data_IF_229121835375
#
_entry.id   IF_229121835375
#
_cell.length_a   1.000
_cell.length_b   1.000
_cell.length_c   1.000
_cell.angle_alpha   90.00
_cell.angle_beta   90.00
_cell.angle_gamma   90.00
#
_symmetry.space_group_name_H-M   'P 1'
#
loop_
_entity.id
_entity.type
_entity.pdbx_description
1 polymer ?
#
# COMPACT_ATOMS: atom_id res chain seq x y z
N UNK A 1 -6.36 -27.19 -41.03
CA UNK A 1 -6.21 -25.95 -40.36
C UNK A 1 -6.05 -24.61 -41.35
N UNK A 2 -7.14 -23.49 -41.68
CA UNK A 2 -7.02 -22.50 -42.15
C UNK A 2 -6.09 -21.09 -42.41
N UNK A 3 -5.49 -21.27 -43.53
CA UNK A 3 -4.37 -20.37 -43.45
C UNK A 3 -4.21 -19.14 -42.70
N UNK A 4 -5.04 -18.59 -43.01
CA UNK A 4 -5.97 -17.20 -42.78
C UNK A 4 -6.19 -17.50 -40.85
N UNK A 5 -6.11 -18.23 -40.19
CA UNK A 5 -6.58 -18.43 -38.97
C UNK A 5 -4.78 -18.29 -38.23
N UNK A 6 -4.19 -19.02 -38.95
CA UNK A 6 -2.71 -18.65 -38.34
C UNK A 6 -1.49 -17.39 -38.66
N UNK A 7 -2.16 -16.67 -39.63
CA UNK A 7 -1.52 -15.46 -39.58
C UNK A 7 -2.18 -14.38 -38.65
N UNK A 8 -3.64 -14.43 -38.65
CA UNK A 8 -4.68 -13.88 -37.32
C UNK A 8 -3.86 -13.61 -36.06
N UNK A 9 -3.53 -14.99 -35.60
CA UNK A 9 -3.00 -15.50 -34.22
C UNK A 9 -1.74 -15.01 -33.76
N UNK A 10 -0.74 -15.13 -35.11
CA UNK A 10 0.72 -14.31 -34.92
C UNK A 10 0.57 -12.92 -34.66
N UNK A 11 -0.06 -12.12 -35.51
CA UNK A 11 -0.77 -10.59 -35.56
C UNK A 11 -0.84 -10.19 -34.07
N UNK A 12 -2.11 -11.00 -33.68
CA UNK A 12 -2.47 -10.42 -32.74
C UNK A 12 -1.56 -10.60 -31.46
N UNK A 13 -1.08 -11.34 -31.14
CA UNK A 13 0.16 -11.97 -30.87
C UNK A 13 1.04 -10.84 -30.53
N UNK A 14 2.02 -10.28 -31.40
CA UNK A 14 2.70 -8.92 -31.82
C UNK A 14 2.22 -7.84 -31.35
N UNK A 15 1.00 -7.80 -31.60
CA UNK A 15 0.41 -6.28 -31.31
C UNK A 15 0.11 -6.57 -29.92
N UNK A 16 -0.51 -7.35 -28.75
CA UNK A 16 -0.64 -7.49 -27.82
C UNK A 16 0.91 -7.80 -26.54
N UNK A 17 1.89 -8.33 -27.05
CA UNK A 17 3.28 -8.12 -26.58
C UNK A 17 3.70 -6.63 -26.70
N UNK A 18 3.81 -6.13 -27.97
CA UNK A 18 4.26 -4.79 -28.36
C UNK A 18 3.65 -4.06 -27.16
N UNK A 19 2.47 -3.76 -27.37
CA UNK A 19 1.12 -2.57 -26.35
C UNK A 19 1.93 -2.76 -24.87
N UNK A 20 2.00 -4.06 -24.44
CA UNK A 20 2.23 -4.68 -23.29
C UNK A 20 3.66 -4.01 -22.97
N UNK A 21 4.60 -4.20 -23.71
CA UNK A 21 6.03 -3.90 -23.88
C UNK A 21 6.22 -2.13 -23.77
N UNK A 22 5.45 -1.48 -24.73
CA UNK A 22 5.30 -0.25 -24.98
C UNK A 22 4.83 0.65 -23.24
N UNK A 23 3.42 -0.18 -23.24
CA UNK A 23 3.03 -0.04 -21.64
C UNK A 23 4.28 -0.35 -20.62
N UNK A 24 4.15 -1.03 -20.12
CA UNK A 24 5.72 -1.27 -19.49
C UNK A 24 6.97 -0.77 -19.40
N UNK A 25 7.15 -0.22 -20.79
CA UNK A 25 8.28 0.99 -21.04
C UNK A 25 8.01 2.44 -20.20
N UNK A 26 6.73 2.85 -20.74
CA UNK A 26 6.03 3.85 -20.09
C UNK A 26 5.70 3.97 -18.58
N UNK A 27 5.15 3.27 -17.80
CA UNK A 27 5.28 2.42 -16.45
C UNK A 27 6.47 2.93 -16.00
N UNK A 28 7.81 2.08 -16.42
CA UNK A 28 9.33 2.30 -16.09
C UNK A 28 10.01 3.68 -16.15
N UNK A 29 9.84 4.35 -17.35
CA UNK A 29 9.98 5.82 -17.77
C UNK A 29 9.26 6.90 -16.42
N UNK A 30 7.81 6.50 -16.10
CA UNK A 30 6.84 7.98 -15.37
C UNK A 30 7.45 7.22 -13.96
N UNK A 31 7.68 6.01 -13.37
CA UNK A 31 8.35 5.43 -12.09
C UNK A 31 9.70 5.81 -11.90
N UNK A 32 10.95 5.90 -12.65
CA UNK A 32 12.37 6.61 -12.43
C UNK A 32 11.88 8.27 -12.78
N UNK A 33 10.93 9.05 -13.59
CA UNK A 33 10.57 10.28 -13.15
C UNK A 33 10.59 10.40 -12.04
N UNK A 34 9.74 10.16 -11.75
CA UNK A 34 8.78 10.41 -10.84
C UNK A 34 9.97 10.29 -9.42
N UNK A 35 10.94 9.14 -8.94
CA UNK A 35 11.93 8.95 -7.87
C UNK A 35 13.24 10.06 -8.40
N UNK A 36 13.56 10.22 -9.71
CA UNK A 36 14.33 11.35 -9.83
C UNK A 36 13.68 12.40 -9.34
N UNK A 37 12.73 13.23 -9.27
CA UNK A 37 12.39 14.57 -8.85
C UNK A 37 11.08 14.10 -7.68
N UNK A 38 11.49 13.05 -6.81
CA UNK A 38 11.06 13.20 -5.72
C UNK A 38 9.52 13.53 -5.92
N UNK A 39 8.68 12.95 -6.44
CA UNK A 39 7.24 13.19 -6.49
C UNK A 39 6.35 12.21 -6.20
N UNK A 40 5.24 12.49 -5.60
CA UNK A 40 4.75 11.46 -4.47
C UNK A 40 3.46 11.86 -4.21
N UNK A 41 3.05 10.11 -4.85
CA UNK A 41 1.52 10.10 -5.15
C UNK A 41 0.53 10.43 -4.12
N UNK A 42 -0.30 11.42 -3.66
CA UNK A 42 -1.03 11.40 -3.10
C UNK A 42 -2.64 10.91 -3.37
N UNK A 43 -3.18 9.76 -2.35
CA UNK A 43 -4.61 9.30 -2.69
C UNK A 43 -5.36 10.90 -1.86
N UNK A 44 -6.52 11.59 -2.12
CA UNK A 44 -7.38 11.75 -1.31
C UNK A 44 -8.63 11.24 -1.04
N UNK A 45 -9.19 10.55 0.57
CA UNK A 45 -9.42 9.55 1.12
C UNK A 45 -10.72 10.37 1.65
N UNK A 46 -10.22 11.80 2.19
CA UNK A 46 -11.42 12.64 2.80
C UNK A 46 -12.04 13.64 1.75
N UNK A 47 -12.65 14.17 2.13
CA UNK A 47 -13.38 15.47 1.32
C UNK A 47 -13.41 16.87 1.79
N UNK A 48 -12.19 17.11 2.84
CA UNK A 48 -11.84 18.56 3.52
C UNK A 48 -11.29 19.66 2.24
N UNK A 49 -10.68 19.23 0.96
CA UNK A 49 -10.33 20.01 -0.12
C UNK A 49 -11.27 20.11 -0.96
N UNK A 50 -12.84 19.42 -0.93
CA UNK A 50 -13.73 20.03 -2.03
C UNK A 50 -14.07 21.45 -2.08
N UNK A 51 -14.26 22.03 -3.12
CA UNK A 51 -14.55 21.54 -4.79
C UNK A 51 -12.99 22.03 -5.54
N UNK A 52 -12.12 21.87 -4.81
CA UNK A 52 -10.60 21.93 -5.62
C UNK A 52 -10.39 20.78 -6.01
N UNK A 53 -10.27 19.17 -4.74
CA UNK A 53 -9.18 18.30 -5.09
C UNK A 53 -10.51 17.62 -4.12
N UNK A 54 -11.35 16.33 -4.93
CA UNK A 54 -12.41 15.37 -4.43
C UNK A 54 -12.12 14.43 -4.04
N UNK A 55 -12.75 13.69 -3.30
CA UNK A 55 -12.77 12.38 -2.71
C UNK A 55 -12.09 11.40 -3.99
N UNK A 56 -11.29 10.45 -3.83
CA UNK A 56 -11.30 9.46 -5.11
C UNK A 56 -10.02 10.34 -6.08
N UNK A 57 -9.24 11.51 -5.84
CA UNK A 57 -8.84 12.02 -6.86
C UNK A 57 -7.20 11.46 -6.79
N UNK A 58 -6.18 11.24 -7.27
CA UNK A 58 -4.73 11.42 -7.18
C UNK A 58 -4.32 12.73 -7.21
N UNK A 59 -2.95 13.19 -6.63
CA UNK A 59 -2.44 13.99 -6.34
C UNK A 59 -0.96 13.77 -6.65
N UNK A 60 -0.29 14.49 -7.20
CA UNK A 60 1.13 14.40 -7.27
C UNK A 60 1.66 15.48 -6.30
N UNK A 61 2.61 15.21 -5.48
CA UNK A 61 2.93 16.16 -4.53
C UNK A 61 4.50 16.10 -4.59
N UNK A 62 5.39 17.17 -4.51
CA UNK A 62 6.54 17.06 -4.06
C UNK A 62 7.26 17.59 -3.16
N UNK A 63 8.80 17.02 -2.16
CA UNK A 63 8.76 17.46 -1.04
C UNK A 63 9.71 19.16 -0.88
N UNK A 64 8.89 19.90 0.04
CA UNK A 64 9.53 21.80 -0.13
C UNK A 64 10.05 21.79 1.23
N UNK A 65 11.20 22.31 1.12
CA UNK A 65 11.50 22.95 2.73
C UNK A 65 10.63 24.00 3.16
N UNK A 66 10.85 24.19 3.91
CA UNK A 66 10.55 25.16 5.19
C UNK A 66 9.87 26.89 4.30
N UNK A 67 11.36 27.03 3.94
CA UNK A 67 12.06 28.34 3.31
C UNK A 67 11.08 29.02 1.67
N UNK A 68 10.51 27.60 1.46
CA UNK A 68 9.87 27.42 0.26
C UNK A 68 8.16 27.53 0.53
N UNK A 69 7.69 27.28 1.22
CA UNK A 69 6.44 27.75 1.46
C UNK A 69 5.67 28.69 1.43
N UNK A 70 4.85 28.87 0.74
CA UNK A 70 3.81 30.17 0.52
C UNK A 70 2.84 30.03 1.11
N UNK A 71 1.70 30.85 1.11
CA UNK A 71 0.33 31.00 1.32
C UNK A 71 -0.27 30.90 -0.36
N UNK A 72 -1.17 30.34 0.39
CA UNK A 72 -1.97 29.87 -1.08
C UNK A 72 -1.50 28.26 -1.59
N UNK A 73 -0.47 27.86 -1.06
CA UNK A 73 -0.20 26.53 -1.23
C UNK A 73 -1.28 25.54 -0.84
N UNK A 74 -1.54 24.04 -1.37
CA UNK A 74 -2.06 22.90 -0.97
C UNK A 74 -0.83 21.83 -0.81
N UNK A 75 -0.72 22.02 0.99
CA UNK A 75 0.47 21.14 1.73
C UNK A 75 -0.24 19.88 2.34
N UNK A 76 0.49 18.60 2.38
CA UNK A 76 0.50 17.46 2.99
C UNK A 76 1.47 17.77 4.08
N UNK A 77 0.86 17.74 5.28
CA UNK A 77 1.84 17.49 6.86
C UNK A 77 1.74 16.54 7.43
N UNK A 78 2.33 16.01 8.39
CA UNK A 78 1.79 15.39 9.41
C UNK A 78 1.36 15.89 10.46
N UNK A 79 0.07 15.07 10.80
CA UNK A 79 -0.18 15.79 12.00
C UNK A 79 -0.01 14.89 13.49
N UNK A 80 -0.09 15.77 14.88
CA UNK A 80 0.33 15.03 15.63
C UNK A 80 0.21 14.02 16.02
N UNK A 81 -1.07 13.28 15.59
CA UNK A 81 -2.01 12.07 15.91
C UNK A 81 -0.75 11.16 15.07
N UNK A 82 0.15 11.45 13.89
CA UNK A 82 0.78 10.50 12.98
C UNK A 82 0.17 10.58 11.72
N UNK A 83 -1.48 11.31 11.67
CA UNK A 83 -1.90 10.79 10.40
C UNK A 83 -1.18 12.11 9.55
N UNK A 84 -1.79 12.07 8.15
CA UNK A 84 -1.76 12.91 7.58
C UNK A 84 -2.46 13.75 7.30
N UNK A 85 -2.39 15.29 7.01
CA UNK A 85 -3.33 16.06 6.70
C UNK A 85 -2.91 16.96 5.17
N UNK A 86 -3.93 17.32 4.43
CA UNK A 86 -3.33 18.13 3.10
C UNK A 86 -4.42 19.22 3.39
N UNK A 87 -3.93 20.31 4.00
CA UNK A 87 -5.33 21.55 3.16
C UNK A 87 -4.26 22.68 2.57
N UNK A 88 -4.82 23.58 2.57
CA UNK A 88 -4.21 24.67 1.81
C UNK A 88 -3.44 25.79 3.35
N UNK A 89 -2.17 26.14 2.49
CA UNK A 89 -1.86 27.38 3.54
C UNK A 89 -2.74 29.02 3.78
N UNK A 90 -3.22 29.16 4.27
CA UNK A 90 -3.55 30.28 4.79
C UNK A 90 -2.67 31.17 5.39
N UNK A 91 -1.75 31.08 6.26
CA UNK A 91 -0.71 32.00 6.33
C UNK A 91 0.48 30.48 6.82
N UNK A 92 2.03 31.89 6.48
CA UNK A 92 3.13 31.01 6.86
C UNK A 92 4.48 31.74 7.61
N UNK A 93 4.45 31.38 8.75
CA UNK A 93 5.56 32.28 9.74
C UNK A 93 6.85 31.19 9.33
N UNK A 94 7.77 31.62 8.92
CA UNK A 94 9.25 31.22 8.67
C UNK A 94 10.22 31.88 10.04
N UNK A 95 10.69 30.58 10.87
CA UNK A 95 11.86 30.64 11.93
C UNK A 95 12.89 30.09 11.53
N UNK A 96 13.82 30.00 11.44
CA UNK A 96 15.09 29.65 11.44
C UNK A 96 15.42 28.26 10.81
N UNK A 97 14.93 27.96 9.64
CA UNK A 97 14.48 26.52 9.04
C UNK A 97 13.50 25.39 9.28
N UNK A 98 12.46 26.43 9.90
CA UNK A 98 11.45 25.84 10.10
C UNK A 98 10.35 27.20 9.95
N UNK A 99 9.09 26.79 9.02
CA UNK A 99 7.62 27.08 9.27
C UNK A 99 6.46 26.98 9.91
N UNK A 100 5.53 27.40 10.37
CA UNK A 100 4.89 27.65 11.36
C UNK A 100 2.97 28.10 10.24
N UNK A 101 2.74 26.63 10.03
CA UNK A 101 1.34 26.91 9.43
C UNK A 101 0.26 26.74 9.75
N UNK A 102 -0.87 28.03 9.47
CA UNK A 102 -1.95 27.92 9.43
C UNK A 102 -2.39 27.37 7.99
N UNK A 103 -3.26 25.96 8.70
CA UNK A 103 -3.83 25.43 7.36
C UNK A 103 -5.47 25.41 7.36
N UNK A 104 -5.73 25.44 6.27
CA UNK A 104 -7.58 25.20 5.94
C UNK A 104 -7.34 24.45 4.93
N UNK A 105 -8.86 23.59 5.06
CA UNK A 105 -9.22 22.67 4.28
C UNK A 105 -10.24 23.40 3.32
N UNK A 106 -10.05 23.28 2.34
CA UNK A 106 -10.72 24.18 0.96
C UNK A 106 -12.41 23.80 1.47
N UNK A 107 -13.08 22.86 1.98
CA UNK A 107 -14.38 22.83 2.43
C UNK A 107 -14.76 22.79 3.79
N UNK A 108 -13.58 23.60 4.57
CA UNK A 108 -13.96 24.04 5.95
C UNK A 108 -14.18 25.48 6.16
N UNK A 109 -15.16 26.01 6.75
CA UNK A 109 -15.54 27.38 6.95
C UNK A 109 -14.30 27.82 8.04
N UNK A 110 -13.58 27.38 8.52
CA UNK A 110 -13.10 27.52 10.03
C UNK A 110 -11.84 26.83 9.96
N UNK A 111 -10.14 27.66 10.10
CA UNK A 111 -8.86 27.71 9.87
C UNK A 111 -8.65 26.37 11.10
N UNK A 112 -7.77 25.48 10.85
CA UNK A 112 -7.27 24.29 11.84
C UNK A 112 -7.38 24.86 13.03
N UNK A 113 -7.37 23.86 13.94
CA UNK A 113 -7.58 24.21 15.20
C UNK A 113 -5.87 24.73 16.20
N UNK A 114 -5.36 23.84 15.56
CA UNK A 114 -3.46 23.54 15.86
C UNK A 114 -3.02 24.07 14.87
N UNK A 115 -1.77 25.30 14.71
CA UNK A 115 -1.25 25.76 13.67
C UNK A 115 0.25 24.02 13.25
N UNK A 116 0.78 24.03 12.15
CA UNK A 116 1.34 23.27 12.15
C UNK A 116 3.26 23.81 11.71
N UNK A 117 4.08 23.21 12.97
CA UNK A 117 5.12 23.54 12.40
C UNK A 117 6.08 22.39 11.76
N UNK A 118 6.61 22.45 11.10
CA UNK A 118 7.09 22.12 9.98
C UNK A 118 8.48 22.22 9.45
N UNK A 119 9.95 21.50 9.38
CA UNK A 119 11.07 21.70 8.56
C UNK A 119 10.53 21.37 7.48
N UNK A 120 9.61 20.40 6.54
CA UNK A 120 9.41 20.26 4.68
C UNK A 120 7.66 19.88 4.98
N UNK A 121 7.49 20.36 3.83
CA UNK A 121 6.03 19.89 3.61
C UNK A 121 5.91 19.11 2.54
N UNK A 122 5.20 18.37 1.87
CA UNK A 122 4.47 18.00 0.49
C UNK A 122 4.01 18.69 -0.10
N UNK A 123 3.70 19.72 -1.24
CA UNK A 123 3.46 20.40 -2.05
C UNK A 123 2.60 20.09 -3.08
N UNK A 124 1.37 20.00 -3.09
CA UNK A 124 0.60 19.24 -4.64
C UNK A 124 1.11 20.03 -5.60
N UNK A 125 0.94 19.76 -6.56
CA UNK A 125 1.14 20.10 -8.38
C UNK A 125 0.23 20.20 -9.24
N UNK A 126 -0.25 18.91 -8.61
CA UNK A 126 -1.20 18.28 -9.99
C UNK A 126 -1.84 17.60 -9.22
N UNK A 127 -3.41 17.32 -9.61
CA UNK A 127 -4.31 16.15 -9.34
C UNK A 127 -4.73 15.53 -10.79
N UNK A 128 -5.32 14.39 -10.44
CA UNK A 128 -6.20 13.50 -11.79
C UNK A 128 -7.54 13.23 -10.99
N UNK A 129 -8.59 13.89 -11.46
CA UNK A 129 -9.69 13.06 -10.73
C UNK A 129 -10.41 11.94 -10.96
N UNK A 130 -10.23 11.02 -10.02
CA UNK A 130 -10.84 10.17 -9.52
C UNK A 130 -9.89 8.42 -10.77
N UNK A 131 -8.56 9.09 -10.42
CA UNK A 131 -7.55 7.84 -10.93
C UNK A 131 -7.20 7.36 -9.30
N UNK A 132 -7.49 7.95 -8.11
CA UNK A 132 -7.28 7.38 -6.90
C UNK A 132 -8.06 6.26 -6.88
N UNK A 133 -9.07 6.22 -6.76
CA UNK A 133 -10.05 4.87 -7.00
C UNK A 133 -9.38 3.46 -7.79
N UNK A 134 -9.00 4.07 -8.66
CA UNK A 134 -8.15 2.97 -10.04
C UNK A 134 -6.88 2.49 -9.19
N UNK A 135 -6.07 3.48 -8.60
CA UNK A 135 -4.80 3.04 -7.91
C UNK A 135 -5.07 2.28 -6.56
N UNK A 136 -5.88 2.41 -5.80
CA UNK A 136 -6.66 2.21 -4.63
C UNK A 136 -6.81 0.64 -4.86
N UNK A 137 -7.68 0.74 -5.95
CA UNK A 137 -8.16 -0.83 -6.96
C UNK A 137 -6.86 -1.78 -6.95
N UNK A 138 -6.35 -1.22 -7.43
CA UNK A 138 -4.79 -1.75 -8.28
C UNK A 138 -4.12 -2.48 -6.84
N UNK A 139 -3.91 -1.52 -5.94
CA UNK A 139 -2.95 -2.05 -5.02
C UNK A 139 -3.94 -2.81 -3.81
N UNK A 140 -5.31 -2.94 -4.10
CA UNK A 140 -5.90 -3.87 -3.15
C UNK A 140 -5.42 -5.43 -3.30
N UNK A 141 -5.37 -6.46 -2.64
CA UNK A 141 -5.15 -7.88 -2.63
C UNK A 141 -5.31 -8.64 -4.07
N UNK A 142 -6.82 -8.22 -4.38
CA UNK A 142 -7.70 -8.82 -5.25
C UNK A 142 -6.53 -8.16 -6.76
N UNK A 143 -6.44 -6.66 -6.69
CA UNK A 143 -6.31 -6.05 -7.92
C UNK A 143 -4.43 -6.47 -7.74
N UNK A 144 -3.44 -6.48 -7.21
CA UNK A 144 -2.42 -7.29 -7.06
C UNK A 144 -2.38 -8.48 -7.51
N UNK A 145 -3.01 -9.70 -7.18
CA UNK A 145 -3.61 -11.07 -7.82
C UNK A 145 -3.68 -11.05 -8.95
N UNK A 146 -4.57 -10.07 -9.55
CA UNK A 146 -5.04 -9.98 -11.09
C UNK A 146 -3.71 -9.39 -11.80
N UNK A 147 -3.21 -8.23 -11.33
CA UNK A 147 -1.94 -7.95 -11.77
C UNK A 147 -0.93 -8.71 -12.11
N UNK A 148 -0.38 -9.57 -11.43
CA UNK A 148 0.26 -10.89 -10.70
C UNK A 148 -0.03 -11.94 -12.27
N UNK A 149 -1.34 -12.09 -12.16
CA UNK A 149 -1.66 -13.41 -13.62
C UNK A 149 -1.63 -12.86 -14.81
N UNK A 150 -2.08 -11.06 -14.99
CA UNK A 150 -1.73 -10.27 -16.27
C UNK A 150 -0.40 -10.51 -16.60
N UNK A 151 0.69 -10.23 -15.76
CA UNK A 151 2.51 -10.40 -15.85
C UNK A 151 2.38 -12.00 -16.20
N UNK A 152 2.04 -12.71 -15.29
CA UNK A 152 2.22 -14.21 -15.65
C UNK A 152 1.84 -14.65 -17.01
N UNK A 153 0.49 -14.00 -17.27
CA UNK A 153 -0.42 -14.56 -18.73
C UNK A 153 1.02 -13.39 -20.18
N UNK A 154 1.84 -12.89 -19.81
CA UNK A 154 2.38 -11.80 -20.74
C UNK A 154 4.07 -12.48 -21.06
N UNK A 155 4.72 -13.26 -19.95
CA UNK A 155 5.82 -13.85 -19.92
C UNK A 155 5.55 -15.14 -20.78
N UNK A 156 4.29 -16.25 -20.23
CA UNK A 156 3.42 -16.97 -20.86
C UNK A 156 3.57 -17.40 -22.69
N UNK A 157 2.75 -16.05 -23.08
CA UNK A 157 2.86 -15.40 -24.23
C UNK A 157 3.97 -15.24 -25.14
N UNK A 158 4.87 -14.71 -24.30
CA UNK A 158 6.77 -14.66 -24.64
C UNK A 158 7.37 -15.93 -25.05
N UNK A 159 6.94 -16.77 -23.54
CA UNK A 159 7.63 -18.07 -24.03
C UNK A 159 7.30 -18.86 -24.92
N UNK A 160 6.04 -19.21 -25.18
CA UNK A 160 5.45 -20.30 -26.37
C UNK A 160 5.22 -19.74 -27.84
N UNK A 161 5.91 -19.01 -28.32
CA UNK A 161 6.23 -18.76 -29.64
C UNK A 161 8.05 -17.99 -30.01
N UNK A 162 8.78 -18.53 -29.09
CA UNK A 162 10.30 -18.83 -29.77
C UNK A 162 9.96 -19.94 -31.29
N UNK A 163 9.71 -20.08 -31.85
CA UNK A 163 9.53 -20.90 -32.78
C UNK A 163 10.77 -21.83 -32.87
N UNK A 164 10.58 -23.35 -32.51
CA UNK A 164 11.64 -24.41 -32.43
C UNK A 164 11.50 -24.07 -34.28
N UNK A 165 12.90 -23.42 -34.36
CA UNK A 165 13.68 -24.19 -35.68
C UNK A 165 14.18 -25.36 -36.08
N UNK A 166 13.39 -26.89 -35.97
CA UNK A 166 13.23 -27.89 -36.06
C UNK A 166 14.71 -28.05 -36.93
N UNK A 167 15.18 -29.18 -37.01
CA UNK A 167 16.40 -29.18 -38.19
C UNK A 167 15.77 -29.66 -39.04
N UNK A 168 16.13 -29.22 -40.16
CA UNK A 168 15.31 -29.78 -41.43
C UNK A 168 15.82 -30.71 -41.83
N UNK A 169 14.83 -32.08 -42.02
CA UNK A 169 14.41 -33.00 -42.50
C UNK A 169 15.08 -32.83 -43.88
N UNK A 170 16.23 -33.35 -44.09
CA UNK A 170 16.19 -33.01 -45.20
C UNK A 170 15.91 -34.29 -46.47
N UNK A 171 15.03 -34.40 -46.91
CA UNK A 171 14.53 -35.08 -47.76
C UNK A 171 15.66 -35.47 -48.85
N UNK A 172 16.25 -36.34 -48.25
CA UNK A 172 17.05 -36.61 -49.77
C UNK A 172 16.32 -37.77 -50.50
N UNK A 173 15.34 -37.77 -50.87
CA UNK A 173 14.84 -38.98 -52.22
C UNK A 173 16.27 -39.46 -53.35
N UNK A 174 17.05 -40.40 -52.22
CA UNK A 174 17.81 -41.07 -53.87
C UNK A 174 17.09 -42.22 -54.15
N UNK A 175 16.53 -41.41 -55.40
CA UNK A 175 16.29 -42.15 -56.87
C UNK A 175 16.93 -43.37 -57.05
N UNK A 176 17.01 -44.87 -57.16
CA UNK A 176 17.73 -46.06 -57.14
C UNK A 176 17.91 -45.50 -58.69
N UNK A 177 19.51 -45.62 -59.23
CA UNK A 177 19.68 -46.70 -60.75
C UNK A 177 21.32 -46.56 -60.65
N UNK A 178 21.87 -48.04 -61.19
CA UNK A 178 23.53 -48.36 -60.78
C UNK A 178 23.68 -48.20 -62.37
N UNK A 179 24.63 -47.37 -63.06
CA UNK A 179 25.68 -47.39 -64.02
C UNK A 179 26.78 -47.11 -63.78
N UNK A 180 27.52 -48.30 -64.13
CA UNK A 180 29.10 -48.85 -64.29
C UNK A 180 29.31 -48.33 -65.47
N UNK A 181 30.23 -46.82 -65.42
CA UNK A 181 31.32 -47.53 -66.57
C UNK A 181 32.37 -46.49 -65.74
N UNK A 182 33.64 -46.50 -66.01
CA UNK A 182 35.11 -46.26 -65.54
C UNK A 182 35.83 -45.09 -65.84
N UNK A 183 37.08 -44.60 -65.13
CA UNK A 183 37.44 -43.30 -64.75
C UNK A 183 38.24 -42.41 -65.89
N UNK A 184 38.26 -41.22 -66.05
CA UNK A 184 39.30 -40.36 -66.66
C UNK A 184 39.77 -39.53 -66.14
N UNK A 185 41.05 -38.90 -65.62
CA UNK A 185 41.38 -38.00 -65.18
C UNK A 185 40.89 -36.49 -65.80
N UNK A 186 40.64 -35.64 -64.82
CA UNK A 186 40.86 -34.05 -65.52
C UNK A 186 40.85 -33.17 -64.04
N UNK A 187 41.78 -32.76 -63.62
CA UNK A 187 41.75 -31.84 -62.55
C UNK A 187 41.35 -30.47 -63.19
N UNK A 188 40.34 -30.06 -61.79
CA UNK A 188 40.69 -28.74 -61.20
C UNK A 188 39.34 -28.27 -61.06
N UNK A 189 38.92 -27.82 -59.42
CA UNK A 189 38.26 -27.09 -58.78
C UNK A 189 37.96 -25.90 -59.35
N UNK A 190 36.78 -25.55 -59.87
CA UNK A 190 36.05 -24.23 -59.62
C UNK A 190 35.07 -23.98 -58.74
N UNK A 191 35.94 -23.86 -57.38
CA UNK A 191 35.33 -23.72 -56.03
C UNK A 191 34.36 -22.29 -56.50
N UNK A 192 32.97 -22.29 -56.74
CA UNK A 192 31.79 -21.98 -56.98
C UNK A 192 31.58 -20.99 -55.12
N UNK A 193 31.96 -19.97 -55.22
CA UNK A 193 31.86 -18.97 -53.67
C UNK A 193 30.47 -19.01 -53.72
N UNK A 194 29.53 -19.73 -53.13
CA UNK A 194 28.12 -19.20 -52.59
C UNK A 194 28.45 -18.18 -51.74
N UNK A 195 28.19 -17.06 -51.88
CA UNK A 195 28.20 -15.93 -50.82
C UNK A 195 27.00 -16.26 -49.97
N UNK A 196 27.40 -16.48 -48.89
CA UNK A 196 26.52 -16.80 -47.53
C UNK A 196 26.35 -15.74 -47.11
N UNK A 197 25.36 -14.76 -47.40
CA UNK A 197 24.74 -13.72 -47.08
C UNK A 197 23.85 -14.28 -45.56
N UNK A 198 25.34 -13.68 -44.60
CA UNK A 198 24.62 -13.56 -43.50
C UNK A 198 23.88 -12.41 -42.86
N UNK A 199 22.52 -12.87 -43.14
CA UNK A 199 21.65 -12.22 -42.18
C UNK A 199 22.30 -11.53 -40.75
N UNK A 200 22.60 -10.74 -40.79
CA UNK A 200 23.00 -10.11 -39.24
C UNK A 200 20.99 -9.64 -39.08
N UNK A 201 20.76 -10.95 -38.18
CA UNK A 201 19.59 -11.03 -37.67
C UNK A 201 19.52 -12.12 -36.30
N UNK A 202 20.31 -11.47 -35.51
CA UNK A 202 20.43 -12.16 -34.68
C UNK A 202 21.13 -11.72 -33.13
N UNK A 203 21.12 -10.87 -32.77
CA UNK A 203 21.90 -9.90 -31.72
C UNK A 203 21.45 -9.37 -30.99
N UNK A 204 20.12 -8.69 -31.11
CA UNK A 204 19.33 -7.73 -30.31
C UNK A 204 18.51 -8.43 -29.26
N UNK A 205 18.34 -9.18 -28.68
CA UNK A 205 17.76 -9.44 -27.63
C UNK A 205 18.70 -10.47 -26.52
N UNK A 206 19.14 -9.96 -25.86
CA UNK A 206 20.17 -10.03 -24.76
C UNK A 206 20.36 -9.39 -24.11
N UNK A 207 19.58 -7.98 -23.98
CA UNK A 207 20.37 -7.00 -23.12
C UNK A 207 19.45 -6.03 -21.94
N UNK A 208 17.95 -6.81 -21.55
CA UNK A 208 16.85 -5.68 -20.98
C UNK A 208 16.39 -6.56 -19.71
N UNK A 209 17.17 -7.46 -19.62
CA UNK A 209 17.09 -8.09 -18.39
C UNK A 209 18.72 -7.83 -17.26
N UNK A 210 18.81 -6.51 -16.97
CA UNK A 210 20.15 -6.47 -16.75
C UNK A 210 20.43 -4.83 -15.93
N UNK A 211 19.32 -4.09 -15.45
CA UNK A 211 18.93 -2.99 -15.19
C UNK A 211 18.81 -2.77 -14.44
N UNK A 212 17.98 -3.61 -13.33
CA UNK A 212 17.50 -3.25 -11.72
C UNK A 212 18.34 -3.81 -11.04
N UNK A 213 19.40 -4.21 -11.38
CA UNK A 213 20.54 -4.77 -10.65
C UNK A 213 21.90 -4.43 -10.30
N UNK A 214 22.90 -3.71 -10.72
CA UNK A 214 23.85 -3.17 -10.47
C UNK A 214 24.31 -1.52 -10.12
N UNK A 215 22.90 -1.10 -9.56
CA UNK A 215 23.49 0.01 -8.88
C UNK A 215 23.16 0.30 -7.09
N UNK A 216 23.36 -0.99 -6.43
CA UNK A 216 23.19 -0.65 -5.18
C UNK A 216 24.76 -1.59 -4.35
N UNK A 217 26.16 -1.89 -4.64
CA UNK A 217 27.02 -2.19 -4.12
C UNK A 217 27.68 -1.09 -4.21
N UNK A 218 27.32 -0.07 -3.25
CA UNK A 218 28.92 0.87 -2.30
C UNK A 218 28.55 2.11 -1.62
N UNK A 219 27.26 1.86 -0.81
CA UNK A 219 26.74 2.41 0.36
C UNK A 219 26.15 1.69 1.44
N UNK A 220 26.34 1.27 2.21
CA UNK A 220 25.61 1.00 3.72
C UNK A 220 24.62 1.97 4.34
N UNK A 221 23.51 1.92 3.55
CA UNK A 221 22.49 2.87 4.29
C UNK A 221 21.18 1.47 4.39
N UNK A 222 20.68 1.58 5.67
CA UNK A 222 19.25 0.99 5.84
C UNK A 222 18.47 0.80 4.95
N UNK A 223 18.10 -0.49 4.21
CA UNK A 223 17.07 -1.15 3.42
C UNK A 223 15.70 -1.06 4.09
N UNK A 224 15.79 0.81 4.48
CA UNK A 224 13.66 0.54 4.81
C UNK A 224 12.86 -0.19 3.90
N UNK A 225 12.07 -0.87 4.02
CA UNK A 225 11.44 -1.14 2.67
C UNK A 225 10.13 0.05 2.16
N UNK A 226 10.53 -0.28 0.72
CA UNK A 226 10.03 0.85 0.16
C UNK A 226 8.05 0.30 -0.27
N UNK A 227 7.22 0.51 0.98
CA UNK A 227 6.53 0.57 0.97
C UNK A 227 5.84 1.77 1.74
N UNK A 228 5.43 2.56 0.27
CA UNK A 228 5.16 4.04 0.52
C UNK A 228 3.97 4.43 -0.41
N UNK A 229 2.84 3.70 -0.05
CA UNK A 229 1.38 4.06 -0.54
C UNK A 229 1.17 5.07 0.86
N UNK A 230 1.65 6.22 -0.06
CA UNK A 230 1.40 7.84 1.34
C UNK A 230 -0.27 8.12 0.90
N UNK A 231 -1.09 7.03 1.30
CA UNK A 231 -3.02 7.53 1.14
C UNK A 231 -2.68 8.43 2.46
N UNK A 232 -4.08 9.98 1.98
CA UNK A 232 -3.90 10.31 3.71
C UNK A 232 -4.79 9.30 4.06
N UNK A 233 -4.22 8.62 5.19
CA UNK A 233 -4.82 7.88 5.78
C UNK A 233 -5.21 8.51 7.24
N UNK A 234 -6.38 8.75 7.41
CA UNK A 234 -7.13 8.80 8.42
C UNK A 234 -7.04 7.12 8.90
N UNK A 235 -5.96 7.17 9.84
CA UNK A 235 -5.71 6.10 10.66
C UNK A 235 -6.83 5.73 10.96
N UNK A 236 -7.28 4.19 10.17
CA UNK A 236 -7.71 3.49 11.10
C UNK A 236 -6.65 2.99 11.12
N UNK A 237 -6.43 2.89 12.65
CA UNK A 237 -4.87 2.44 13.43
C UNK A 237 -5.05 0.94 13.29
N UNK A 238 -4.19 0.46 12.75
CA UNK A 238 -4.30 -1.30 12.22
C UNK A 238 -5.27 -1.76 12.86
N UNK A 239 -5.83 -2.86 12.22
CA UNK A 239 -5.44 -4.22 12.57
C UNK A 239 -3.83 -4.86 12.84
N UNK A 240 -3.03 -4.04 13.30
CA UNK A 240 -1.93 -4.28 14.60
C UNK A 240 -2.84 -5.17 15.66
N UNK A 241 -2.58 -6.42 15.08
CA UNK A 241 -3.29 -7.41 16.36
C UNK A 241 -2.24 -7.33 17.25
N UNK A 242 -1.55 -6.25 18.16
CA UNK A 242 -1.64 -6.22 19.03
C UNK A 242 -2.62 -6.27 19.81
N UNK A 243 -2.64 -7.26 20.33
CA UNK A 243 -3.64 -7.55 21.50
C UNK A 243 -3.31 -6.41 22.70
N UNK A 244 -3.42 -5.43 22.75
CA UNK A 244 -3.44 -4.83 23.80
C UNK A 244 -4.14 -5.70 24.42
N UNK A 245 -3.77 -6.43 25.59
CA UNK A 245 -4.06 -7.38 26.16
C UNK A 245 -4.29 -6.06 27.51
N UNK A 246 -5.22 -5.00 27.44
CA UNK A 246 -5.74 -4.40 28.42
C UNK A 246 -5.74 -5.16 29.54
N UNK A 247 -5.24 -5.18 30.75
CA UNK A 247 -5.07 -6.32 32.17
C UNK A 247 -6.98 -5.95 32.12
N UNK A 248 -6.97 -7.20 33.09
CA UNK A 248 -8.54 -7.06 32.82
C UNK A 248 -8.38 -6.48 34.53
N UNK A 249 -9.05 -5.65 34.99
CA UNK A 249 -9.03 -4.99 36.25
C UNK A 249 -9.63 -6.43 36.72
N UNK A 250 -8.87 -6.81 37.98
CA UNK A 250 -9.37 -7.45 39.83
C UNK A 250 -9.95 -6.87 40.68
N UNK A 251 -11.16 -7.53 40.53
CA UNK A 251 -12.52 -6.60 41.44
C UNK A 251 -11.80 -7.27 42.69
N UNK A 252 -12.57 -6.72 43.77
CA UNK A 252 -12.02 -7.50 45.14
C UNK A 252 -13.25 -6.82 45.51
N UNK A 253 -14.18 -7.24 47.11
CA UNK A 253 -14.93 -7.23 47.71
C UNK A 253 -14.78 -7.03 48.89
N UNK A 254 -14.34 -6.16 49.82
CA UNK A 254 -14.28 -6.04 51.22
C UNK A 254 -15.57 -5.32 51.94
N UNK A 255 -15.86 -6.52 53.09
CA UNK A 255 -16.70 -5.67 54.52
C UNK A 255 -16.44 -5.05 55.15
N UNK A 256 -16.96 -3.88 55.78
CA UNK A 256 -16.89 -3.14 56.87
C UNK A 256 -17.48 -3.19 57.88
N UNK A 257 -17.98 -2.09 58.48
CA UNK A 257 -19.35 -1.97 59.29
C UNK A 257 -20.49 -1.50 58.79
N UNK A 258 -21.26 -2.24 58.27
CA UNK A 258 -22.32 -1.97 57.48
C UNK A 258 -22.19 -1.35 56.16
N UNK A 259 -21.31 -1.67 55.58
CA UNK A 259 -21.07 -1.39 54.17
C UNK A 259 -20.37 -2.39 53.38
N UNK A 260 -20.22 -2.44 52.44
CA UNK A 260 -19.35 -3.08 51.01
C UNK A 260 -18.34 -2.07 50.34
N UNK A 261 -17.67 -2.52 50.40
CA UNK A 261 -16.49 -1.84 49.35
C UNK A 261 -15.68 -2.67 48.59
N UNK A 262 -16.15 -2.39 46.95
CA UNK A 262 -15.31 -2.95 46.05
C UNK A 262 -14.17 -1.99 45.50
N UNK A 263 -13.20 -2.62 45.24
CA UNK A 263 -12.07 -1.81 44.76
C UNK A 263 -11.49 -2.85 43.65
N UNK A 264 -10.65 -2.53 42.68
CA UNK A 264 -9.92 -2.80 41.34
C UNK A 264 -8.89 -2.11 40.92
N UNK A 265 -8.03 -2.82 40.12
CA UNK A 265 -6.34 -2.20 39.84
C UNK A 265 -7.10 -1.59 38.74
N UNK A 266 -5.89 -0.40 38.77
CA UNK A 266 -5.97 0.82 37.88
C UNK A 266 -5.79 0.33 36.56
N UNK A 267 -6.40 1.06 35.36
CA UNK A 267 -6.02 0.33 34.45
C UNK A 267 -5.28 1.56 33.34
N UNK A 268 -3.79 1.18 32.97
CA UNK A 268 -3.16 2.21 32.30
C UNK A 268 -4.39 3.03 31.16
N UNK A 269 -3.90 4.27 31.29
CA UNK A 269 -4.40 4.88 30.59
C UNK A 269 -6.63 4.96 30.39
N UNK A 270 -7.07 4.52 31.16
CA UNK A 270 -8.21 4.65 31.89
C UNK A 270 -8.52 6.52 32.14
N UNK A 271 -9.88 6.63 31.82
CA UNK A 271 -10.10 8.22 32.29
C UNK A 271 -10.81 8.42 33.77
N UNK A 272 -11.53 7.03 33.27
CA UNK A 272 -12.46 6.54 34.56
C UNK A 272 -13.50 4.95 34.19
N UNK A 273 -14.36 5.10 35.52
CA UNK A 273 -14.59 3.54 35.28
C UNK A 273 -16.45 3.52 35.60
N UNK A 274 -16.88 2.68 35.01
CA UNK A 274 -18.59 2.31 34.80
C UNK A 274 -18.49 1.28 35.62
N UNK A 275 -19.00 1.19 36.79
CA UNK A 275 -19.61 0.35 37.94
C UNK A 275 -21.11 0.08 38.10
N UNK A 276 -21.09 -1.26 37.54
CA UNK A 276 -22.94 -1.91 37.48
C UNK A 276 -23.17 -2.78 38.80
N UNK A 277 -23.79 -2.52 39.62
CA UNK A 277 -24.35 -2.90 40.55
C UNK A 277 -25.04 -4.49 41.04
N UNK A 278 -25.45 -4.00 39.44
CA UNK A 278 -26.32 -5.77 39.08
C UNK A 278 -26.32 -6.17 37.80
N UNK A 279 -26.87 -6.46 36.95
CA UNK A 279 -27.02 -7.26 35.58
C UNK A 279 -27.83 -6.34 35.13
N UNK A 280 -27.77 -5.38 34.28
CA UNK A 280 -28.78 -4.57 33.69
C UNK A 280 -29.26 -3.07 34.60
N UNK A 281 -28.52 -2.89 35.60
CA UNK A 281 -28.19 -1.85 36.24
C UNK A 281 -28.23 -0.72 35.46
N UNK A 282 -28.46 0.57 35.56
CA UNK A 282 -27.67 1.62 34.88
C UNK A 282 -26.10 1.62 35.45
N UNK A 283 -24.82 2.27 34.98
CA UNK A 283 -23.98 2.70 34.87
C UNK A 283 -23.69 3.73 35.92
N UNK A 284 -23.10 3.33 37.14
CA UNK A 284 -22.55 4.70 38.14
C UNK A 284 -21.43 4.72 37.89
N UNK A 285 -20.87 6.23 37.72
CA UNK A 285 -19.97 6.58 37.03
C UNK A 285 -18.95 7.15 37.94
N UNK A 286 -17.76 6.08 38.63
CA UNK A 286 -16.42 6.42 39.45
C UNK A 286 -15.23 6.71 38.71
N UNK A 287 -14.67 8.24 39.36
CA UNK A 287 -13.30 8.50 38.73
C UNK A 287 -12.00 8.20 39.77
N UNK A 288 -12.10 7.13 40.55
CA UNK A 288 -11.63 6.68 41.42
C UNK A 288 -11.31 4.44 40.89
N UNK A 289 -11.08 3.98 42.00
CA UNK A 289 -10.64 2.21 42.10
C UNK A 289 -11.49 1.70 42.77
N UNK A 290 -12.54 2.54 43.16
CA UNK A 290 -13.09 2.03 44.42
C UNK A 290 -14.84 2.26 44.92
N UNK A 291 -15.71 1.38 45.17
CA UNK A 291 -17.35 2.23 45.26
C UNK A 291 -17.58 1.06 46.39
N UNK A 292 -18.36 2.41 47.81
CA UNK A 292 -18.66 1.76 48.41
C UNK A 292 -20.30 2.02 48.61
N UNK A 293 -20.87 0.98 48.77
CA UNK A 293 -22.41 1.18 48.91
C UNK A 293 -22.59 0.44 50.07
N UNK A 294 -24.20 0.20 50.76
CA UNK A 294 -24.62 -0.26 51.54
C UNK A 294 -25.29 -1.62 51.25
N UNK A 295 -25.00 -2.83 51.81
CA UNK A 295 -25.18 -4.26 51.52
C UNK A 295 -26.92 -4.40 50.94
N UNK A 296 -26.92 -4.80 49.70
CA UNK A 296 -28.55 -4.67 49.67
C UNK A 296 -28.78 -6.06 48.60
N UNK A 297 -29.50 -6.76 48.11
CA UNK A 297 -30.25 -8.26 47.61
C UNK A 297 -29.16 -8.13 46.58
N UNK A 298 -28.61 -7.53 45.93
CA UNK A 298 -27.52 -7.97 44.32
C UNK A 298 -27.08 -8.67 44.49
N UNK A 299 -26.87 -9.36 43.64
CA UNK A 299 -25.88 -10.63 43.40
C UNK A 299 -25.12 -10.65 42.27
N UNK A 300 -24.55 -9.33 41.44
CA UNK A 300 -23.60 -9.37 40.59
C UNK A 300 -22.76 -7.87 40.33
N UNK A 301 -21.47 -7.59 40.55
CA UNK A 301 -20.87 -6.52 40.34
C UNK A 301 -20.08 -6.62 38.67
N UNK A 302 -20.12 -5.67 38.60
CA UNK A 302 -18.92 -5.65 37.46
C UNK A 302 -18.35 -4.53 36.88
N UNK A 303 -16.84 -4.05 36.76
CA UNK A 303 -16.41 -3.11 35.77
C UNK A 303 -15.86 -2.52 34.74
N UNK A 304 -16.52 -1.72 34.20
CA UNK A 304 -15.74 -1.16 32.71
C UNK A 304 -15.13 -0.10 32.64
N UNK A 305 -14.17 0.05 32.46
CA UNK A 305 -12.88 0.80 32.21
C UNK A 305 -13.12 2.25 31.08
N UNK A 306 -12.96 3.07 31.47
CA UNK A 306 -13.35 4.32 30.25
C UNK A 306 -12.38 4.95 29.87
N UNK A 307 -12.05 5.31 28.23
CA UNK A 307 -10.90 6.00 27.73
C UNK A 307 -11.18 6.90 26.88
N UNK A 308 -12.28 7.91 27.68
CA UNK A 308 -12.68 9.02 27.03
C UNK A 308 -13.68 9.00 26.08
N UNK A 309 -13.99 8.83 25.04
CA UNK A 309 -15.08 8.80 24.07
C UNK A 309 -15.64 7.25 23.37
N UNK A 310 -15.02 6.16 24.20
CA UNK A 310 -15.14 4.84 23.61
C UNK A 310 -14.79 3.87 25.61
N UNK A 311 -15.80 2.83 25.54
CA UNK A 311 -15.97 1.95 26.85
C UNK A 311 -15.06 0.84 25.72
N UNK A 312 -14.88 0.06 26.76
CA UNK A 312 -14.12 -1.54 26.83
C UNK A 312 -15.69 -2.44 26.11
N UNK A 313 -15.52 -3.07 25.28
CA UNK A 313 -16.94 -3.83 24.58
C UNK A 313 -17.10 -4.92 25.77
N UNK A 314 -18.27 -5.16 25.63
CA UNK A 314 -19.02 -6.28 26.83
C UNK A 314 -18.12 -7.38 27.01
N UNK A 315 -17.31 -8.12 25.61
CA UNK A 315 -16.38 -9.23 25.29
C UNK A 315 -14.87 -9.13 26.18
N UNK A 316 -14.64 -8.10 27.08
CA UNK A 316 -14.08 -7.86 28.07
C UNK A 316 -14.44 -7.83 29.58
N UNK A 317 -16.01 -7.68 29.75
CA UNK A 317 -16.68 -7.81 31.08
C UNK A 317 -16.21 -8.78 31.72
N UNK A 318 -15.21 -8.67 33.11
CA UNK A 318 -15.53 -9.29 33.95
C UNK A 318 -16.52 -9.28 35.08
N UNK A 319 -17.19 -10.30 34.87
CA UNK A 319 -18.60 -10.21 36.04
C UNK A 319 -18.06 -10.99 36.97
N UNK A 320 -18.39 -10.38 38.75
CA UNK A 320 -18.43 -11.33 39.33
C UNK A 320 -19.24 -11.69 39.60
N UNK A 321 -19.54 -13.25 40.26
CA UNK A 321 -20.90 -13.31 40.71
C UNK A 321 -20.49 -13.71 42.29
N UNK A 322 -21.39 -12.77 42.95
CA UNK A 322 -21.76 -13.28 44.37
C UNK A 322 -22.41 -14.13 44.94
N UNK A 323 -21.58 -15.28 45.45
CA UNK A 323 -22.05 -16.16 46.44
C UNK A 323 -22.70 -15.90 47.78
N UNK A 324 -23.36 -15.16 48.10
CA UNK A 324 -24.96 -15.42 49.23
C UNK A 324 -24.03 -14.68 50.41
N UNK A 325 -22.93 -14.34 50.47
CA UNK A 325 -21.94 -13.69 51.50
C UNK A 325 -21.66 -12.03 51.41
N UNK A 326 -22.12 -11.43 52.30
CA UNK A 326 -21.46 -9.67 51.73
C UNK A 326 -20.83 -9.42 50.70
N UNK A 327 -19.86 -10.17 50.53
CA UNK A 327 -18.86 -10.88 49.69
C UNK A 327 -18.49 -12.48 49.62
#
# INVERSE_FOLDING_TARGET
MNPRVGELTWWARQVLLTAGAVLGVVCALVTVGALLFGLRPLVFESGSMSPTIDTGDLAISHQVQADSLREGQIVSVPAGDGTRVTHRVVSVEHDHGQAVLVLRGDANEVDDATPYRVGEADVVLLHVPRLGYAVGWLSSPVGLFLLGLYAAFLVSVLVKGAPQRGPGSGAITLSSEPRVVPPTRGRRAARRRRVRRRSVLGGGLGVVLALGGVAGATAAREITPTMATFTDSVVVSGADLTAASVPAPTLSCSWGLFQRTFTWTAVPGATGYSFYADRGADPIQVSGTSYTETPGNRRYASVVAQFGTWSSPRSNEVSYQLLGSPC
#
